data_IF_983862946739
#
_entry.id   IF_983862946739
#
_cell.length_a   1.000
_cell.length_b   1.000
_cell.length_c   1.000
_cell.angle_alpha   90.00
_cell.angle_beta   90.00
_cell.angle_gamma   90.00
#
_symmetry.space_group_name_H-M   'P 1'
#
loop_
_entity.id
_entity.type
_entity.pdbx_description
1 polymer ?
#
# COMPACT_ATOMS: atom_id res chain seq x y z
N UNK A 1 4.70 -4.25 -9.12
CA UNK A 1 4.30 -3.48 -10.27
C UNK A 1 4.59 -2.05 -10.57
N UNK A 2 6.16 -2.43 -10.91
CA UNK A 2 7.10 -0.96 -10.82
C UNK A 2 6.00 0.13 -12.12
N UNK A 3 4.96 0.26 -11.88
CA UNK A 3 3.77 0.30 -13.59
C UNK A 3 3.69 2.04 -13.65
N UNK A 4 3.87 2.52 -12.42
CA UNK A 4 4.08 4.04 -12.18
C UNK A 4 5.50 4.88 -12.15
N UNK A 5 6.48 3.76 -12.25
CA UNK A 5 7.84 4.56 -12.02
C UNK A 5 8.18 6.05 -13.03
N UNK A 6 8.01 5.67 -14.40
CA UNK A 6 8.10 6.94 -14.89
C UNK A 6 7.12 8.00 -14.63
N UNK A 7 5.86 7.73 -14.23
CA UNK A 7 4.90 9.21 -14.03
C UNK A 7 5.71 9.94 -13.34
N UNK A 8 5.86 9.72 -12.50
CA UNK A 8 6.96 10.52 -11.50
C UNK A 8 7.90 11.66 -11.74
N UNK A 9 8.52 11.55 -12.76
CA UNK A 9 9.65 12.43 -13.67
C UNK A 9 8.97 13.07 -15.20
N UNK A 10 7.77 12.96 -15.07
CA UNK A 10 6.94 13.84 -16.13
C UNK A 10 7.38 15.13 -15.88
N UNK A 11 7.59 15.92 -17.35
CA UNK A 11 7.78 17.57 -16.92
C UNK A 11 6.18 17.97 -16.67
N UNK A 12 5.92 19.10 -15.83
CA UNK A 12 4.46 19.76 -15.80
C UNK A 12 4.43 20.21 -17.53
N UNK A 13 3.22 20.64 -17.70
CA UNK A 13 1.82 20.39 -17.33
C UNK A 13 1.16 19.11 -17.48
N UNK A 14 2.53 18.27 -18.59
CA UNK A 14 1.90 16.94 -18.84
C UNK A 14 1.42 15.77 -17.54
N UNK A 15 2.45 16.09 -16.33
CA UNK A 15 1.91 15.33 -15.43
C UNK A 15 0.61 15.52 -14.95
N UNK A 16 0.72 16.85 -14.59
CA UNK A 16 -0.71 17.38 -13.61
C UNK A 16 -2.07 16.76 -14.87
N UNK A 17 -2.24 16.94 -16.27
CA UNK A 17 -2.73 16.62 -17.16
C UNK A 17 -3.16 14.52 -17.59
N UNK A 18 -2.30 14.14 -17.56
CA UNK A 18 -2.27 12.45 -17.05
C UNK A 18 -3.10 12.42 -15.75
N UNK A 19 -2.58 13.16 -14.41
CA UNK A 19 -3.30 12.80 -13.48
C UNK A 19 -5.19 13.04 -13.52
N UNK A 20 -5.05 13.89 -14.31
CA UNK A 20 -6.39 15.18 -14.39
C UNK A 20 -7.50 13.89 -15.10
N UNK A 21 -6.78 13.18 -15.97
CA UNK A 21 -7.63 12.33 -17.40
C UNK A 21 -7.64 11.05 -16.16
N UNK A 22 -7.06 10.51 -15.27
CA UNK A 22 -7.50 9.11 -14.10
C UNK A 22 -8.30 9.75 -13.35
N UNK A 23 -8.37 10.78 -12.47
CA UNK A 23 -8.48 10.97 -11.41
C UNK A 23 -9.65 12.08 -11.09
N UNK A 24 -9.71 12.82 -12.08
CA UNK A 24 -10.41 14.21 -11.92
C UNK A 24 -12.07 13.99 -12.32
N UNK A 25 -12.93 13.92 -11.52
CA UNK A 25 -14.06 13.60 -11.59
C UNK A 25 -15.23 13.88 -12.75
N UNK A 26 -15.89 13.84 -13.56
CA UNK A 26 -16.81 14.75 -14.71
C UNK A 26 -15.65 15.04 -15.96
N UNK A 27 -14.02 14.61 -15.83
CA UNK A 27 -13.16 14.78 -16.71
C UNK A 27 -13.02 13.14 -17.70
N UNK A 28 -11.79 12.55 -17.58
CA UNK A 28 -11.65 11.47 -18.40
C UNK A 28 -12.05 10.21 -17.51
N UNK A 29 -11.23 9.36 -17.27
CA UNK A 29 -12.22 8.07 -16.72
C UNK A 29 -12.65 8.19 -15.40
N UNK A 30 -12.25 9.27 -14.46
CA UNK A 30 -13.03 9.79 -13.34
C UNK A 30 -12.94 8.55 -12.59
N UNK A 31 -11.63 7.74 -12.13
CA UNK A 31 -11.64 6.34 -11.21
C UNK A 31 -12.28 6.59 -10.08
N UNK A 32 -12.81 5.72 -9.43
CA UNK A 32 -13.77 5.39 -8.03
C UNK A 32 -12.91 4.84 -7.14
N UNK A 33 -11.58 3.64 -7.81
CA UNK A 33 -11.15 3.12 -7.20
C UNK A 33 -9.80 2.75 -8.00
N UNK A 34 -8.39 3.40 -6.44
CA UNK A 34 -6.98 3.37 -6.69
C UNK A 34 -6.61 2.38 -5.94
N UNK A 35 -5.79 0.98 -6.55
CA UNK A 35 -5.63 0.07 -6.02
C UNK A 35 -4.02 0.20 -6.14
N UNK A 36 -2.61 -0.15 -4.58
CA UNK A 36 -1.80 0.18 -5.01
C UNK A 36 -0.85 -1.10 -4.57
N UNK A 37 0.04 -1.29 -4.74
CA UNK A 37 1.24 -2.32 -4.28
C UNK A 37 1.76 -2.08 -2.29
N UNK A 38 1.93 -2.84 -2.16
CA UNK A 38 2.38 -2.32 -0.53
C UNK A 38 3.84 -3.33 -1.11
N UNK A 39 4.85 -2.32 -1.15
CA UNK A 39 6.21 -2.44 -1.42
C UNK A 39 6.93 -3.61 -0.79
N UNK A 40 7.15 -4.85 -1.03
CA UNK A 40 7.86 -5.68 -0.35
C UNK A 40 9.56 -5.95 -0.47
N UNK A 41 10.60 -5.16 -1.81
CA UNK A 41 11.91 -5.30 -2.09
C UNK A 41 11.91 -6.55 -2.73
N UNK A 42 10.71 -7.12 -3.43
CA UNK A 42 10.63 -8.14 -4.73
C UNK A 42 10.72 -7.68 -5.67
N UNK A 43 10.73 -8.33 -7.14
CA UNK A 43 10.47 -7.73 -8.30
C UNK A 43 8.82 -8.30 -8.07
N UNK A 44 7.96 -7.89 -8.49
CA UNK A 44 6.79 -7.50 -8.72
C UNK A 44 6.29 -7.45 -10.60
N UNK A 45 6.60 -8.04 -10.80
CA UNK A 45 6.52 -8.23 -12.49
C UNK A 45 7.40 -7.08 -13.62
N UNK A 46 7.55 -6.00 -12.71
CA UNK A 46 8.27 -4.73 -14.29
C UNK A 46 9.42 -3.70 -13.62
N UNK A 47 9.49 -4.56 -12.12
CA UNK A 47 10.67 -3.80 -11.15
C UNK A 47 10.14 -4.35 -9.59
N UNK A 48 11.13 -3.76 -8.96
CA UNK A 48 11.10 -3.49 -7.53
C UNK A 48 10.43 -2.64 -6.51
N UNK A 49 9.70 -2.68 -6.36
CA UNK A 49 8.70 -1.59 -5.32
C UNK A 49 9.25 -1.63 -3.77
N UNK A 50 9.45 -0.53 -3.35
CA UNK A 50 10.55 -0.61 -2.04
C UNK A 50 9.84 -0.53 -0.89
N UNK A 51 10.27 -1.56 -0.30
CA UNK A 51 9.12 -1.42 1.26
C UNK A 51 9.40 -0.53 2.23
N UNK A 52 8.33 -0.32 3.19
CA UNK A 52 8.51 0.41 3.98
C UNK A 52 9.55 0.46 5.33
N UNK A 53 9.48 -1.22 5.43
CA UNK A 53 10.63 -1.91 6.52
C UNK A 53 11.38 -2.84 5.56
N UNK A 54 12.65 -2.31 5.31
CA UNK A 54 13.67 -3.23 4.51
C UNK A 54 14.51 -4.17 5.50
N UNK A 55 14.16 -3.79 6.79
CA UNK A 55 14.52 -4.79 8.17
C UNK A 55 13.93 -4.75 9.12
N UNK A 56 13.81 -5.79 10.29
CA UNK A 56 13.00 -5.43 11.68
C UNK A 56 12.94 -4.15 12.41
N UNK A 57 13.80 -2.97 12.34
CA UNK A 57 13.97 -2.11 12.97
C UNK A 57 14.20 -0.67 12.03
N UNK A 58 13.31 -1.33 10.72
CA UNK A 58 13.80 -0.03 9.67
C UNK A 58 12.03 0.32 9.66
N UNK A 59 11.94 1.70 9.53
CA UNK A 59 10.84 1.87 8.80
C UNK A 59 10.64 3.30 8.27
N UNK A 60 10.51 3.38 7.35
CA UNK A 60 10.09 4.86 6.26
C UNK A 60 9.25 4.92 5.37
N UNK A 61 8.13 6.02 5.66
CA UNK A 61 7.01 5.61 4.86
C UNK A 61 6.67 6.91 3.72
N UNK A 62 8.14 7.27 3.35
CA UNK A 62 8.31 8.15 2.28
C UNK A 62 9.33 7.65 0.73
N UNK A 63 9.54 6.02 0.89
CA UNK A 63 9.89 5.68 -0.19
C UNK A 63 8.96 5.14 -1.37
N UNK A 64 9.98 5.32 -2.71
CA UNK A 64 8.99 4.86 -3.64
C UNK A 64 7.63 5.47 -4.39
N UNK A 65 6.11 5.81 -5.06
CA UNK A 65 5.96 6.80 -5.54
C UNK A 65 4.34 6.46 -5.35
N UNK A 66 3.90 5.62 -4.47
CA UNK A 66 3.00 5.21 -4.34
C UNK A 66 1.65 6.24 -3.07
N UNK A 67 2.94 6.59 -2.31
CA UNK A 67 2.34 7.87 -1.31
C UNK A 67 1.74 8.85 -1.79
N UNK A 68 2.63 9.28 -3.28
CA UNK A 68 2.65 10.79 -3.85
C UNK A 68 1.47 10.46 -4.63
N UNK A 69 0.88 9.22 -5.22
CA UNK A 69 0.38 8.56 -6.21
C UNK A 69 -1.33 9.12 -5.63
N UNK A 70 -1.10 8.20 -4.32
CA UNK A 70 -2.53 8.09 -3.79
C UNK A 70 -2.78 9.76 -3.24
N UNK A 71 -1.94 10.30 -2.88
CA UNK A 71 -1.97 12.12 -2.31
C UNK A 71 -2.62 13.12 -3.74
N UNK A 72 -2.05 12.60 -4.67
CA UNK A 72 -2.39 12.91 -5.87
C UNK A 72 -4.08 12.84 -6.11
N UNK A 73 -4.37 11.32 -6.34
CA UNK A 73 -5.23 11.09 -6.90
C UNK A 73 -6.76 11.63 -5.67
N UNK A 74 -6.30 11.29 -4.10
CA UNK A 74 -7.24 11.75 -3.33
C UNK A 74 -7.51 13.51 -3.43
N UNK A 75 -6.35 14.31 -4.23
CA UNK A 75 -6.72 15.87 -4.20
C UNK A 75 -7.61 16.10 -5.39
N UNK A 76 -7.36 14.63 -6.12
CA UNK A 76 -8.87 15.04 -6.98
C UNK A 76 -9.99 14.84 -7.17
N UNK A 77 -9.98 13.81 -5.92
CA UNK A 77 -11.50 12.85 -6.12
C UNK A 77 -10.98 12.27 -4.52
N UNK A 78 -11.08 13.45 -3.78
CA UNK A 78 -11.62 12.95 -2.21
C UNK A 78 -12.25 11.64 -1.98
N UNK A 79 -13.03 11.32 -2.75
CA UNK A 79 -13.93 10.38 -2.22
C UNK A 79 -13.26 8.91 -2.77
N UNK A 80 -11.75 8.91 -3.80
CA UNK A 80 -11.45 7.46 -4.58
C UNK A 80 -11.44 6.77 -3.29
N UNK A 81 -11.77 5.12 -3.31
CA UNK A 81 -11.38 4.15 -2.70
C UNK A 81 -9.63 3.95 -2.92
N UNK A 82 -9.11 3.91 -2.26
CA UNK A 82 -7.86 3.10 -1.76
C UNK A 82 -7.99 2.21 -1.28
N UNK A 83 -6.95 1.30 -1.84
CA UNK A 83 -6.92 -0.15 -1.63
C UNK A 83 -5.48 -0.66 -1.95
N UNK A 84 -4.97 -1.35 -0.28
CA UNK A 84 -3.06 -1.85 -0.32
C UNK A 84 -3.61 -3.15 -0.65
N UNK A 85 -2.56 -3.75 -1.47
CA UNK A 85 -2.16 -5.26 -1.70
C UNK A 85 -0.70 -5.25 -0.98
N UNK A 86 -0.05 -6.55 -0.65
CA UNK A 86 1.38 -6.80 -0.88
C UNK A 86 1.74 -7.79 -1.78
N UNK A 87 2.27 -7.74 -2.65
CA UNK A 87 3.06 -8.75 -3.79
C UNK A 87 4.01 -9.64 -3.04
N UNK A 88 4.75 -9.31 -2.26
CA UNK A 88 6.21 -9.42 -1.97
C UNK A 88 6.38 -8.88 -0.26
N UNK A 89 6.77 -10.07 0.30
CA UNK A 89 7.03 -9.53 1.87
C UNK A 89 9.12 -9.36 2.06
N UNK A 90 9.46 -8.61 2.34
CA UNK A 90 10.96 -8.33 2.98
C UNK A 90 11.47 -9.78 3.48
N UNK A 91 12.28 -10.12 3.30
CA UNK A 91 12.78 -11.41 4.22
C UNK A 91 12.54 -11.75 5.56
N UNK A 92 13.07 -10.73 6.40
CA UNK A 92 12.68 -10.69 7.57
C UNK A 92 11.57 -11.01 8.26
N UNK A 93 10.33 -10.69 8.10
CA UNK A 93 9.18 -11.15 8.01
C UNK A 93 8.85 -12.27 7.89
N UNK A 94 9.55 -13.61 6.97
CA UNK A 94 9.39 -14.91 7.34
C UNK A 94 10.19 -15.53 8.01
N UNK A 95 11.25 -14.90 8.54
CA UNK A 95 11.96 -15.16 10.05
C UNK A 95 13.01 -16.70 9.43
N UNK A 96 13.93 -16.23 8.36
CA UNK A 96 14.23 -17.23 7.73
C UNK A 96 13.65 -18.42 7.22
N UNK A 97 12.86 -18.11 6.92
CA UNK A 97 11.58 -18.88 5.94
C UNK A 97 10.90 -18.47 4.53
N UNK A 98 11.27 -19.10 3.50
CA UNK A 98 10.38 -18.32 2.79
C UNK A 98 8.63 -18.17 2.47
N UNK A 99 8.00 -17.84 3.72
CA UNK A 99 7.18 -18.15 3.83
C UNK A 99 6.44 -17.28 5.14
N UNK A 100 5.07 -16.21 4.53
CA UNK A 100 4.86 -14.63 5.18
C UNK A 100 4.07 -14.88 6.27
N UNK A 101 3.78 -16.63 6.20
CA UNK A 101 2.15 -16.95 7.32
C UNK A 101 2.74 -17.91 8.68
N UNK A 102 4.12 -18.30 8.61
CA UNK A 102 4.31 -18.84 9.64
C UNK A 102 4.89 -18.29 10.95
N UNK A 103 4.56 -16.69 10.70
CA UNK A 103 4.77 -15.75 11.83
C UNK A 103 3.36 -14.92 11.54
N UNK A 104 2.21 -15.24 11.40
CA UNK A 104 1.15 -14.33 10.95
C UNK A 104 1.25 -12.78 11.88
N UNK A 105 1.72 -12.97 13.54
CA UNK A 105 1.34 -12.18 13.94
C UNK A 105 2.99 -10.62 13.84
N UNK A 106 3.78 -11.46 13.11
CA UNK A 106 5.11 -10.42 12.27
C UNK A 106 4.32 -9.69 11.18
N UNK A 107 4.24 -10.58 10.29
CA UNK A 107 3.42 -10.46 8.73
C UNK A 107 1.88 -9.25 9.07
N UNK A 108 1.78 -9.66 9.98
CA UNK A 108 -0.11 -8.02 10.25
C UNK A 108 0.80 -6.71 11.25
N UNK A 109 1.89 -7.29 11.67
CA UNK A 109 2.29 -6.09 12.48
C UNK A 109 3.14 -4.93 11.21
N UNK A 110 3.59 -5.63 10.51
CA UNK A 110 4.20 -4.74 8.90
C UNK A 110 3.01 -4.23 8.08
N UNK A 111 2.09 -4.94 8.19
CA UNK A 111 0.89 -4.54 6.68
C UNK A 111 0.06 -3.39 7.55
N UNK A 112 -0.19 -3.41 9.23
CA UNK A 112 -0.88 -2.65 10.32
C UNK A 112 0.29 -1.30 10.20
N UNK A 113 1.34 -1.11 10.18
CA UNK A 113 2.01 -0.51 10.34
C UNK A 113 2.27 0.38 8.91
N UNK A 114 2.48 0.37 7.67
CA UNK A 114 2.39 0.46 6.19
C UNK A 114 0.88 1.19 6.30
N UNK A 115 -0.74 0.81 6.92
CA UNK A 115 -1.80 1.68 7.23
C UNK A 115 -1.74 2.69 7.84
N UNK A 116 -1.03 2.70 9.33
CA UNK A 116 -0.25 3.72 10.02
C UNK A 116 -0.11 4.50 9.87
N UNK A 117 1.03 4.15 8.79
CA UNK A 117 2.09 5.06 8.47
C UNK A 117 1.24 6.04 7.26
N UNK A 118 0.39 5.47 6.14
CA UNK A 118 -0.67 6.12 5.45
C UNK A 118 -1.38 7.36 5.82
N UNK A 119 -1.99 7.33 7.19
CA UNK A 119 -2.49 7.97 7.93
C UNK A 119 -2.13 9.15 9.01
N UNK A 120 -0.82 8.33 9.27
CA UNK A 120 0.54 9.50 10.20
C UNK A 120 1.41 10.43 9.02
N UNK A 121 1.70 10.11 8.17
CA UNK A 121 2.53 10.89 7.09
C UNK A 121 1.77 11.34 6.04
N UNK A 122 1.00 11.10 5.33
CA UNK A 122 -0.09 11.46 4.27
C UNK A 122 -1.28 11.77 4.22
N UNK A 123 -1.76 11.52 5.56
CA UNK A 123 -3.54 11.72 5.76
C UNK A 123 -4.26 10.66 4.91
N UNK A 124 -3.62 9.59 4.42
CA UNK A 124 -4.41 8.86 3.56
C UNK A 124 -5.02 7.77 4.76
N UNK A 125 -6.66 8.05 4.47
CA UNK A 125 -7.48 6.55 4.86
C UNK A 125 -7.35 5.48 3.46
N UNK A 126 -7.13 3.92 4.55
CA UNK A 126 -6.66 3.34 3.17
C UNK A 126 -8.03 2.37 3.67
N UNK A 127 -9.21 2.37 2.62
CA UNK A 127 -10.51 1.40 2.78
C UNK A 127 -10.14 0.13 2.35
N UNK A 128 -9.06 -0.22 2.11
CA UNK A 128 -9.19 -1.76 1.84
C UNK A 128 -7.64 -2.22 1.95
N UNK A 129 -7.36 -3.21 2.55
CA UNK A 129 -6.20 -4.20 2.26
C UNK A 129 -6.55 -5.89 2.08
N UNK A 130 -5.70 -6.11 0.90
CA UNK A 130 -5.70 -7.53 0.58
C UNK A 130 -4.33 -8.09 1.38
N UNK A 131 -4.85 -9.95 1.38
CA UNK A 131 -3.90 -10.55 1.90
C UNK A 131 -2.44 -11.27 1.34
N UNK A 132 -2.33 -11.62 0.36
CA UNK A 132 -1.54 -11.64 -0.74
C UNK A 132 -1.84 -12.50 -2.17
N UNK A 133 -1.32 -11.16 -3.06
CA UNK A 133 -1.48 -11.39 -4.35
C UNK A 133 -1.52 -12.97 -4.64
N UNK A 134 -2.32 -13.44 -5.61
CA UNK A 134 -2.27 -14.89 -6.56
C UNK A 134 -1.29 -15.93 -6.04
N UNK A 135 -1.60 -15.96 -4.19
CA UNK A 135 -1.42 -17.34 -3.47
C UNK A 135 -2.28 -17.90 -2.52
N UNK A 136 -2.03 -18.90 -2.15
CA UNK A 136 -2.66 -19.65 -0.82
C UNK A 136 -2.69 -18.40 0.13
N UNK A 137 -3.79 -18.18 0.66
CA UNK A 137 -4.82 -17.60 1.58
C UNK A 137 -4.56 -18.19 2.97
N UNK A 138 -3.97 -17.59 4.49
CA UNK A 138 -4.32 -18.24 5.32
C UNK A 138 -5.46 -18.53 6.25
N UNK A 139 -6.44 -18.87 6.77
CA UNK A 139 -7.36 -18.85 7.41
C UNK A 139 -6.73 -17.95 8.98
N UNK A 140 -5.67 -18.86 9.59
CA UNK A 140 -4.98 -17.56 10.95
C UNK A 140 -4.40 -16.52 10.72
N UNK A 141 -3.67 -16.27 9.91
CA UNK A 141 -3.68 -15.10 9.19
C UNK A 141 -4.59 -14.45 9.48
N UNK A 142 -5.87 -14.74 8.59
CA UNK A 142 -7.09 -13.46 7.92
C UNK A 142 -7.64 -13.18 9.73
N UNK A 143 -8.16 -14.47 10.56
CA UNK A 143 -8.02 -14.29 12.06
C UNK A 143 -7.51 -12.99 13.03
N UNK A 144 -6.21 -13.76 12.65
CA UNK A 144 -5.76 -12.25 13.48
C UNK A 144 -5.69 -10.88 12.83
N UNK A 145 -5.68 -10.69 11.41
CA UNK A 145 -5.59 -9.55 10.83
C UNK A 145 -6.98 -8.56 11.06
N UNK A 146 -7.96 -9.38 11.18
CA UNK A 146 -8.98 -9.33 11.38
C UNK A 146 -9.45 -8.75 12.74
N UNK A 147 -8.50 -9.66 14.11
CA UNK A 147 -8.55 -8.98 15.54
C UNK A 147 -7.80 -7.78 15.44
N UNK A 148 -6.65 -7.22 14.93
CA UNK A 148 -5.77 -6.88 15.23
C UNK A 148 -6.70 -5.25 14.60
N UNK A 149 -7.21 -5.71 12.93
CA UNK A 149 -7.43 -3.79 12.72
C UNK A 149 -8.82 -3.41 13.73
N UNK A 150 -9.61 -4.53 13.89
CA UNK A 150 -10.62 -3.87 15.12
C UNK A 150 -10.02 -3.40 16.25
N UNK A 151 -9.07 -3.90 17.01
CA UNK A 151 -8.42 -3.34 17.86
C UNK A 151 -7.58 -2.01 17.57
N UNK A 152 -7.01 -1.27 16.11
CA UNK A 152 -6.42 -0.18 15.77
C UNK A 152 -7.63 0.66 15.74
N UNK A 153 -8.67 -0.21 15.07
CA UNK A 153 -9.92 0.82 14.80
C UNK A 153 -10.52 1.38 15.62
N UNK A 154 -10.18 0.68 16.83
CA UNK A 154 -10.68 0.96 18.38
C UNK A 154 -9.50 2.29 19.01
N UNK A 155 -8.55 2.33 19.12
CA UNK A 155 -7.62 2.77 19.51
C UNK A 155 -7.16 4.19 18.86
N UNK A 156 -7.79 4.29 17.33
CA UNK A 156 -7.51 5.61 16.35
C UNK A 156 -9.37 6.29 16.62
N UNK A 157 -9.80 5.81 17.32
CA UNK A 157 -10.99 6.96 17.29
C UNK A 157 -10.94 7.58 18.40
N UNK A 158 -10.09 7.46 18.93
CA UNK A 158 -10.18 8.63 20.61
C UNK A 158 -9.44 9.83 20.11
#
# INVERSE_FOLDING_TARGET
LATSRLLINYAEPYRTQILDYLFKPNFGASLHILKVEIGGDAQSTDGTEPSHMHYEDDENYFRGYEWWLMTEAKRRNPNITLIGLPWAFPGWIGRGVNWPYDFPDVTVSYIVSWIIGAKQYHDLDIDYVGIWNERNFDIKYIKVGCLLSFFIFMLFLN
#
